data_IF_945484360852
#
_entry.id   IF_945484360852
#
_cell.length_a   1.000
_cell.length_b   1.000
_cell.length_c   1.000
_cell.angle_alpha   90.00
_cell.angle_beta   90.00
_cell.angle_gamma   90.00
#
_symmetry.space_group_name_H-M   'P 1'
#
loop_
_entity.id
_entity.type
_entity.pdbx_description
1 polymer ?
#
# COMPACT_ATOMS: atom_id res chain seq x y z
N UNK A 1 -11.97 30.09 3.21
CA UNK A 1 -11.46 29.85 5.36
C UNK A 1 -10.65 31.05 5.76
N UNK A 2 -10.04 31.50 4.48
CA UNK A 2 -9.50 32.62 5.53
C UNK A 2 -9.92 34.35 5.64
N UNK A 3 -11.27 34.50 5.43
CA UNK A 3 -12.33 35.62 5.87
C UNK A 3 -13.23 35.44 6.64
N UNK A 4 -13.26 34.44 7.33
CA UNK A 4 -14.14 34.43 8.40
C UNK A 4 -13.44 33.86 9.83
N UNK A 5 -11.82 33.97 9.58
CA UNK A 5 -10.81 34.25 10.82
C UNK A 5 -11.48 35.76 11.55
N UNK A 6 -10.74 36.74 10.26
CA UNK A 6 -10.72 38.46 10.24
C UNK A 6 -12.33 38.80 10.92
N UNK A 7 -12.80 38.27 10.65
CA UNK A 7 -14.66 38.81 11.06
C UNK A 7 -14.55 38.54 12.32
N UNK A 8 -14.10 37.36 12.92
CA UNK A 8 -13.89 36.32 14.24
C UNK A 8 -13.20 37.84 14.88
N UNK A 9 -11.89 38.32 14.57
CA UNK A 9 -10.63 38.75 15.18
C UNK A 9 -11.25 40.10 15.59
N UNK A 10 -11.58 40.62 14.14
CA UNK A 10 -12.62 42.20 14.35
C UNK A 10 -13.46 42.38 15.19
N UNK A 11 -14.59 41.03 15.33
CA UNK A 11 -15.62 41.48 16.21
C UNK A 11 -14.62 41.32 18.08
N UNK A 12 -14.20 40.18 18.14
CA UNK A 12 -13.29 40.25 19.38
C UNK A 12 -12.58 41.57 19.77
N UNK A 13 -11.91 42.25 18.63
CA UNK A 13 -11.05 43.64 19.07
C UNK A 13 -12.46 44.80 20.00
N UNK A 14 -13.48 44.72 18.74
CA UNK A 14 -14.30 45.62 18.65
C UNK A 14 -15.32 45.39 20.33
N UNK A 15 -15.60 43.67 20.68
CA UNK A 15 -16.24 43.67 21.81
C UNK A 15 -14.58 44.38 23.27
N UNK A 16 -13.81 44.06 23.07
CA UNK A 16 -13.07 44.19 23.95
C UNK A 16 -12.79 45.79 24.08
N UNK A 17 -12.32 46.86 22.81
CA UNK A 17 -12.94 48.34 22.78
C UNK A 17 -14.18 48.29 23.82
N UNK A 18 -15.41 48.02 23.69
CA UNK A 18 -16.47 48.35 24.34
C UNK A 18 -16.60 48.29 25.90
N UNK A 19 -16.10 47.23 26.26
CA UNK A 19 -15.83 46.60 27.54
C UNK A 19 -14.93 47.66 28.42
N UNK A 20 -13.47 48.31 27.27
CA UNK A 20 -12.61 48.73 28.15
C UNK A 20 -13.91 50.61 28.52
N UNK A 21 -14.66 50.57 27.49
CA UNK A 21 -15.37 51.85 27.51
C UNK A 21 -16.62 51.36 28.28
N UNK A 22 -17.30 50.45 28.88
CA UNK A 22 -17.93 50.88 29.47
C UNK A 22 -18.42 50.50 30.98
N UNK A 23 -19.07 49.60 31.45
CA UNK A 23 -19.52 49.05 33.16
C UNK A 23 -18.76 47.90 33.23
N UNK A 24 -17.82 47.78 33.72
CA UNK A 24 -16.49 46.65 33.87
C UNK A 24 -17.23 45.34 34.24
N UNK A 25 -18.07 45.24 34.94
CA UNK A 25 -18.86 43.82 35.30
C UNK A 25 -19.39 43.56 33.96
N UNK A 26 -19.94 44.03 32.86
CA UNK A 26 -20.78 44.02 31.60
C UNK A 26 -19.57 43.43 30.84
N UNK A 27 -18.24 44.45 30.67
CA UNK A 27 -17.06 43.93 30.15
C UNK A 27 -16.33 42.55 30.29
N UNK A 28 -16.56 42.32 31.86
CA UNK A 28 -15.82 41.20 32.71
C UNK A 28 -16.74 39.51 32.03
N UNK A 29 -18.11 40.26 31.69
CA UNK A 29 -19.25 38.98 31.54
C UNK A 29 -19.34 38.29 30.31
N UNK A 30 -19.09 39.61 29.14
CA UNK A 30 -18.90 39.49 27.85
C UNK A 30 -17.56 38.69 27.35
N UNK A 31 -16.29 39.13 28.00
CA UNK A 31 -14.69 38.42 27.46
C UNK A 31 -15.08 37.05 28.37
N UNK A 32 -15.52 36.79 29.17
CA UNK A 32 -16.15 35.21 29.99
C UNK A 32 -16.80 33.96 28.84
N UNK A 33 -17.49 35.17 28.05
CA UNK A 33 -19.11 34.16 27.21
C UNK A 33 -17.86 34.18 25.91
N UNK A 34 -17.20 35.23 25.74
CA UNK A 34 -16.40 34.70 24.47
C UNK A 34 -15.16 33.63 24.76
N UNK A 35 -14.42 33.82 25.79
CA UNK A 35 -13.38 32.49 26.04
C UNK A 35 -14.26 30.91 26.27
N UNK A 36 -15.47 31.15 26.89
CA UNK A 36 -15.93 29.97 26.56
C UNK A 36 -16.56 29.20 25.32
N UNK A 37 -16.98 30.23 24.50
CA UNK A 37 -17.10 30.12 22.90
C UNK A 37 -15.91 29.24 22.57
N UNK A 38 -14.28 30.07 22.56
CA UNK A 38 -13.46 29.93 22.49
C UNK A 38 -12.79 28.74 22.46
N UNK A 39 -12.89 28.25 23.80
CA UNK A 39 -12.73 26.50 24.21
C UNK A 39 -13.55 25.83 23.70
N UNK A 40 -15.15 26.18 23.39
CA UNK A 40 -15.72 25.09 22.69
C UNK A 40 -15.55 24.68 21.19
N UNK A 41 -14.93 26.20 20.60
CA UNK A 41 -14.03 25.59 19.47
C UNK A 41 -13.32 24.93 19.05
N UNK A 42 -12.24 25.46 20.31
CA UNK A 42 -11.02 24.24 20.23
C UNK A 42 -11.10 23.20 20.72
N UNK A 43 -12.23 22.77 21.60
CA UNK A 43 -12.37 21.38 21.80
C UNK A 43 -13.11 20.85 20.57
N UNK A 44 -13.80 21.38 19.56
CA UNK A 44 -14.29 21.01 18.54
C UNK A 44 -13.27 20.16 17.10
N UNK A 45 -11.70 21.38 17.53
CA UNK A 45 -10.94 21.55 16.71
C UNK A 45 -9.94 20.05 17.07
N UNK A 46 -10.18 20.00 18.32
CA UNK A 46 -9.50 18.74 18.72
C UNK A 46 -10.43 17.70 19.07
N UNK A 47 -11.03 17.68 19.18
CA UNK A 47 -12.01 16.40 19.13
C UNK A 47 -12.61 15.84 17.43
N UNK A 48 -12.10 16.72 16.17
CA UNK A 48 -12.57 16.29 15.31
C UNK A 48 -11.21 16.60 14.19
N UNK A 49 -10.56 15.87 13.34
CA UNK A 49 -9.89 15.96 11.97
C UNK A 49 -9.51 17.16 11.13
N UNK A 50 -8.67 17.72 12.34
CA UNK A 50 -7.94 18.90 11.58
C UNK A 50 -6.27 18.13 11.88
N UNK A 51 -6.26 16.90 12.23
CA UNK A 51 -5.20 16.07 11.83
C UNK A 51 -5.72 15.19 10.72
N UNK A 52 -5.51 15.78 9.99
CA UNK A 52 -5.35 14.39 8.21
C UNK A 52 -4.82 13.49 8.77
N UNK A 53 -5.10 12.09 9.23
CA UNK A 53 -4.60 10.46 9.25
C UNK A 53 -3.34 10.91 8.18
N UNK A 54 -2.12 10.43 9.26
CA UNK A 54 -0.88 10.51 9.04
C UNK A 54 -1.05 9.77 7.92
N UNK A 55 -0.81 10.15 6.47
CA UNK A 55 -0.88 8.92 5.63
C UNK A 55 -0.40 7.92 5.83
N UNK A 56 -0.77 7.16 5.93
CA UNK A 56 -0.71 5.39 6.29
C UNK A 56 0.39 4.58 4.71
N UNK A 57 1.04 4.43 5.28
CA UNK A 57 1.84 4.23 3.92
C UNK A 57 1.59 2.78 3.79
N UNK A 58 1.50 2.85 1.99
CA UNK A 58 0.85 1.84 1.71
C UNK A 58 1.78 0.68 1.64
N UNK A 59 1.30 -0.16 1.35
CA UNK A 59 1.77 -1.47 2.21
C UNK A 59 1.93 -2.07 0.92
N UNK A 60 3.52 -2.24 0.84
CA UNK A 60 4.06 -2.74 -0.68
C UNK A 60 5.15 -3.85 0.05
N UNK A 61 5.78 -4.52 -0.98
CA UNK A 61 6.52 -5.70 -0.97
C UNK A 61 7.47 -5.88 -2.56
N UNK A 62 8.38 -6.68 -2.30
CA UNK A 62 9.76 -6.83 -3.65
C UNK A 62 10.26 -7.96 -2.54
N UNK A 63 10.42 -8.89 -3.63
CA UNK A 63 10.83 -10.60 -3.11
C UNK A 63 11.85 -10.77 -4.54
N UNK A 64 12.86 -11.28 -4.55
CA UNK A 64 13.66 -11.84 -5.86
C UNK A 64 13.75 -13.91 -5.37
N UNK A 65 14.09 -14.48 -6.09
CA UNK A 65 15.14 -15.51 -5.72
C UNK A 65 16.23 -15.30 -5.46
N UNK A 66 16.77 -15.90 -4.66
CA UNK A 66 18.32 -15.74 -3.67
C UNK A 66 19.34 -16.31 -4.79
N UNK A 67 19.16 -17.50 -5.36
CA UNK A 67 19.72 -18.15 -6.42
C UNK A 67 18.71 -19.02 -7.08
N UNK A 68 19.48 -19.51 -8.49
CA UNK A 68 18.63 -20.56 -9.05
C UNK A 68 17.43 -21.42 -8.79
N UNK A 69 16.60 -21.66 -9.56
CA UNK A 69 15.78 -22.59 -8.50
C UNK A 69 14.52 -23.53 -10.17
N UNK A 70 14.65 -24.42 -9.01
CA UNK A 70 13.58 -25.44 -10.12
C UNK A 70 12.26 -25.65 -9.22
N UNK A 71 11.29 -25.05 -9.66
CA UNK A 71 9.66 -25.23 -9.04
C UNK A 71 9.12 -26.14 -9.53
N UNK A 72 8.61 -27.33 -8.91
CA UNK A 72 7.51 -28.40 -9.15
C UNK A 72 6.27 -27.75 -9.78
N UNK A 73 6.15 -28.03 -10.31
CA UNK A 73 3.98 -27.88 -10.84
C UNK A 73 3.51 -27.98 -9.65
N UNK A 74 2.41 -27.21 -9.87
CA UNK A 74 1.39 -27.29 -8.62
C UNK A 74 1.97 -26.69 -7.13
N UNK A 75 3.28 -26.36 -7.05
CA UNK A 75 4.30 -25.79 -5.92
C UNK A 75 4.06 -24.46 -5.96
N UNK A 76 3.93 -23.31 -5.04
CA UNK A 76 4.36 -22.24 -4.60
C UNK A 76 5.38 -21.59 -4.84
N UNK A 77 6.14 -20.78 -5.83
CA UNK A 77 7.42 -20.13 -5.74
C UNK A 77 8.04 -18.92 -4.90
N UNK A 78 8.71 -19.45 -3.81
CA UNK A 78 9.07 -18.94 -2.83
C UNK A 78 10.21 -17.64 -2.87
N UNK A 79 10.13 -16.50 -3.41
CA UNK A 79 11.11 -15.67 -3.36
C UNK A 79 11.61 -14.78 -1.94
N UNK A 80 12.70 -15.88 -1.92
CA UNK A 80 13.16 -15.72 -0.59
C UNK A 80 14.37 -14.42 0.02
N UNK A 81 14.49 -13.95 -1.07
CA UNK A 81 15.40 -12.81 -0.91
C UNK A 81 14.21 -11.26 -1.11
N UNK A 82 13.78 -11.15 0.40
CA UNK A 82 13.12 -10.02 0.65
C UNK A 82 13.70 -8.53 0.46
N UNK A 83 13.48 -7.59 -0.41
CA UNK A 83 14.07 -5.97 -0.68
C UNK A 83 13.45 -5.50 0.11
N UNK A 84 11.85 -5.55 -0.04
CA UNK A 84 11.27 -4.49 0.36
C UNK A 84 9.89 -5.20 1.25
N UNK A 85 9.37 -5.22 2.55
CA UNK A 85 8.18 -5.73 2.96
C UNK A 85 7.48 -4.60 3.82
N UNK A 86 7.29 -3.76 3.53
CA UNK A 86 6.24 -2.67 4.37
C UNK A 86 4.79 -2.85 4.45
N UNK A 87 4.67 -2.98 5.74
CA UNK A 87 3.26 -3.59 6.32
C UNK A 87 3.13 -5.22 6.83
N UNK A 88 4.40 -5.73 6.11
CA UNK A 88 4.94 -7.16 6.63
C UNK A 88 3.96 -8.41 6.05
N UNK A 89 3.33 -8.24 4.81
CA UNK A 89 2.53 -8.95 4.14
C UNK A 89 2.92 -9.86 3.60
N UNK A 90 3.94 -10.06 3.12
CA UNK A 90 4.83 -10.93 2.55
C UNK A 90 5.59 -11.68 2.75
N UNK A 91 5.06 -13.23 3.34
CA UNK A 91 6.08 -14.28 3.36
C UNK A 91 7.02 -14.97 2.88
N UNK A 92 8.06 -14.64 3.03
CA UNK A 92 9.21 -15.31 2.52
C UNK A 92 9.98 -16.89 2.46
N UNK A 93 8.98 -17.40 3.50
CA UNK A 93 9.09 -19.16 3.62
C UNK A 93 7.80 -19.82 3.12
N UNK A 94 6.68 -19.18 2.85
CA UNK A 94 5.75 -19.92 1.85
C UNK A 94 5.49 -18.85 0.40
N UNK A 95 6.25 -17.68 0.07
CA UNK A 95 6.19 -17.61 -1.40
C UNK A 95 4.91 -16.74 -1.32
N UNK A 96 4.18 -16.49 -0.03
CA UNK A 96 2.36 -16.01 -0.50
C UNK A 96 2.50 -14.45 0.01
N UNK A 97 1.80 -13.47 -0.49
CA UNK A 97 1.32 -12.26 0.13
C UNK A 97 -0.38 -12.54 0.81
N UNK A 98 -0.57 -12.06 1.91
CA UNK A 98 -1.93 -11.58 2.91
C UNK A 98 -2.37 -10.60 2.58
N UNK A 99 -3.61 -10.24 2.15
CA UNK A 99 -3.93 -8.60 1.80
C UNK A 99 -4.04 -8.55 3.32
N UNK A 100 -3.71 -7.02 3.79
CA UNK A 100 -3.96 -6.79 5.18
C UNK A 100 -5.66 -6.27 4.79
N UNK A 101 -5.70 -5.52 3.94
CA UNK A 101 -7.28 -4.65 4.34
C UNK A 101 -7.96 -5.13 2.64
N UNK A 102 -8.83 -4.48 2.73
CA UNK A 102 -10.08 -4.35 1.10
C UNK A 102 -9.50 -3.67 0.89
N UNK A 103 -8.79 -3.40 -0.61
CA UNK A 103 -8.01 -2.32 -1.04
C UNK A 103 -8.01 -2.69 -2.68
N UNK A 104 -7.13 -2.01 -3.66
CA UNK A 104 -7.12 -2.32 -4.95
C UNK A 104 -5.32 -2.53 -4.72
N UNK A 105 -4.86 -3.72 -5.23
CA UNK A 105 -3.47 -4.15 -5.72
C UNK A 105 -2.90 -3.81 -7.11
N UNK A 106 -1.51 -3.40 -7.36
CA UNK A 106 -0.99 -3.96 -8.12
C UNK A 106 -0.25 -4.59 -7.83
N UNK A 107 0.21 -5.88 -8.78
CA UNK A 107 1.72 -6.85 -8.86
C UNK A 107 1.67 -7.05 -10.13
N UNK A 108 3.32 -7.41 -10.05
CA UNK A 108 3.99 -7.81 -10.98
C UNK A 108 4.92 -8.50 -10.63
N UNK A 109 5.71 -9.77 -11.75
CA UNK A 109 6.30 -10.16 -11.10
C UNK A 109 7.31 -10.30 -12.95
N UNK A 110 8.18 -10.98 -12.76
CA UNK A 110 9.41 -11.59 -14.03
C UNK A 110 10.06 -12.59 -13.78
N UNK A 111 10.42 -13.35 -14.94
CA UNK A 111 11.40 -14.73 -14.77
C UNK A 111 12.20 -14.59 -15.93
N UNK A 112 13.44 -14.31 -15.61
CA UNK A 112 14.41 -14.96 -16.64
C UNK A 112 14.84 -16.58 -16.30
N UNK A 113 14.43 -16.66 -17.36
CA UNK A 113 13.98 -18.39 -17.81
C UNK A 113 15.88 -18.89 -18.75
N UNK A 114 15.92 -20.15 -18.45
CA UNK A 114 16.71 -20.45 -18.75
C UNK A 114 17.08 -21.32 -20.35
N UNK A 115 17.75 -21.09 -20.95
CA UNK A 115 18.75 -21.68 -21.94
C UNK A 115 17.72 -23.09 -22.57
N UNK A 116 16.77 -23.22 -23.08
CA UNK A 116 16.31 -24.36 -23.67
C UNK A 116 15.15 -25.16 -22.25
N UNK A 117 14.75 -24.01 -21.97
CA UNK A 117 13.81 -23.97 -20.26
C UNK A 117 13.05 -23.64 -20.86
N UNK A 118 11.62 -24.06 -20.33
CA UNK A 118 10.61 -23.12 -19.97
C UNK A 118 9.88 -22.80 -18.30
N UNK A 119 9.40 -21.79 -18.41
CA UNK A 119 8.91 -20.97 -16.82
C UNK A 119 8.05 -20.33 -17.07
N UNK A 120 6.67 -20.71 -17.29
CA UNK A 120 5.35 -20.42 -17.29
C UNK A 120 4.77 -20.10 -15.59
N UNK A 121 4.83 -18.69 -15.16
CA UNK A 121 4.24 -18.33 -13.88
C UNK A 121 2.82 -17.65 -13.64
N UNK A 122 2.49 -17.83 -13.40
CA UNK A 122 0.71 -17.87 -13.31
C UNK A 122 0.25 -16.76 -11.66
N UNK A 123 -0.06 -15.25 -11.37
CA UNK A 123 -0.36 -15.45 -10.40
C UNK A 123 -1.76 -15.87 -9.82
N UNK A 124 -1.97 -16.30 -8.73
CA UNK A 124 -2.87 -16.70 -8.16
C UNK A 124 -3.42 -15.92 -7.49
N UNK A 125 -5.20 -16.11 -6.86
CA UNK A 125 -5.61 -15.44 -5.70
C UNK A 125 -6.28 -16.67 -4.93
N UNK A 126 -6.61 -17.30 -3.92
CA UNK A 126 -7.04 -18.35 -3.17
C UNK A 126 -7.23 -19.82 -3.92
N UNK A 127 -6.72 -19.70 -4.85
CA UNK A 127 -6.36 -21.19 -5.52
C UNK A 127 -6.61 -20.92 -6.74
N UNK A 128 -6.96 -19.92 -7.10
CA UNK A 128 -7.54 -19.26 -8.65
C UNK A 128 -6.57 -18.00 -9.09
N UNK A 129 -6.26 -18.94 -10.87
CA UNK A 129 -5.64 -18.16 -12.00
C UNK A 129 -5.86 -16.74 -11.92
N UNK A 130 -5.06 -15.58 -12.00
CA UNK A 130 -5.93 -14.34 -12.44
C UNK A 130 -4.79 -13.72 -13.32
N UNK A 131 -3.50 -13.98 -13.68
CA UNK A 131 -2.84 -13.82 -14.30
C UNK A 131 -1.88 -14.81 -15.03
N UNK A 132 -0.81 -14.48 -16.12
CA UNK A 132 -0.42 -15.62 -17.06
C UNK A 132 1.02 -15.15 -17.56
N UNK A 133 2.03 -15.41 -17.47
CA UNK A 133 3.31 -15.19 -17.96
C UNK A 133 3.68 -16.40 -18.57
N UNK A 134 4.72 -16.47 -19.92
CA UNK A 134 5.20 -17.17 -20.18
C UNK A 134 6.66 -16.96 -20.36
N UNK A 135 7.32 -18.00 -20.53
CA UNK A 135 8.79 -17.71 -20.67
C UNK A 135 9.27 -19.00 -21.27
N UNK A 136 9.41 -19.10 -23.03
CA UNK A 136 9.29 -20.26 -23.56
C UNK A 136 10.52 -20.25 -24.41
N UNK A 137 11.77 -20.57 -24.09
CA UNK A 137 13.04 -20.42 -24.50
C UNK A 137 14.09 -22.00 -25.38
N UNK A 138 12.29 -22.68 -25.53
CA UNK A 138 13.25 -24.12 -26.41
C UNK A 138 13.51 -23.93 -27.28
N UNK A 139 14.81 -24.57 -27.86
CA UNK A 139 15.16 -24.50 -28.76
C UNK A 139 16.31 -22.89 -29.36
N UNK A 140 16.10 -22.26 -28.11
CA UNK A 140 17.52 -21.44 -27.98
C UNK A 140 18.62 -21.89 -26.97
N UNK A 141 19.71 -22.56 -26.82
CA UNK A 141 20.46 -22.85 -25.71
C UNK A 141 21.33 -22.42 -25.86
N UNK A 142 21.52 -20.93 -26.12
CA UNK A 142 22.68 -20.13 -26.02
C UNK A 142 22.12 -18.88 -25.02
N UNK A 143 20.80 -18.49 -25.27
CA UNK A 143 20.47 -17.10 -24.63
C UNK A 143 19.75 -17.35 -23.32
N UNK A 144 19.51 -16.67 -22.26
CA UNK A 144 18.24 -16.05 -21.41
C UNK A 144 17.34 -15.21 -21.70
N UNK A 145 16.35 -15.57 -21.80
CA UNK A 145 14.95 -14.41 -21.60
C UNK A 145 14.58 -14.45 -20.73
N UNK A 146 13.77 -12.75 -20.69
CA UNK A 146 13.47 -12.31 -19.65
C UNK A 146 11.70 -11.89 -20.47
N UNK A 147 10.89 -12.89 -18.82
CA UNK A 147 9.28 -12.48 -19.33
C UNK A 147 8.73 -11.49 -18.18
N UNK A 148 7.95 -10.52 -18.12
CA UNK A 148 7.52 -9.94 -17.33
C UNK A 148 6.03 -9.64 -17.52
N UNK A 149 4.93 -9.39 -15.95
CA UNK A 149 3.65 -9.33 -16.29
C UNK A 149 3.54 -8.52 -14.68
N UNK A 150 2.09 -8.17 -15.44
CA UNK A 150 1.80 -7.23 -14.04
C UNK A 150 -0.27 -7.24 -13.90
N UNK A 151 -0.90 -6.91 -13.13
CA UNK A 151 -2.36 -7.19 -12.72
C UNK A 151 -2.46 -6.49 -11.78
N UNK A 152 -3.61 -5.80 -11.95
CA UNK A 152 -4.15 -4.85 -10.69
C UNK A 152 -5.75 -6.15 -10.91
N UNK A 153 -5.95 -5.77 -9.09
CA UNK A 153 -7.25 -6.55 -9.11
C UNK A 153 -7.27 -5.71 -7.35
N UNK A 154 -8.83 -6.22 -7.34
CA UNK A 154 -10.20 -5.74 -6.06
C UNK A 154 -9.50 -6.78 -5.12
N UNK A 155 -9.23 -6.87 -4.08
CA UNK A 155 -8.77 -7.84 -3.10
C UNK A 155 -9.60 -7.56 -1.56
N UNK A 156 -10.11 -8.67 -1.18
CA UNK A 156 -10.68 -8.58 0.25
C UNK A 156 -9.68 -8.86 1.19
N UNK A 157 -9.74 -8.34 2.76
CA UNK A 157 -8.88 -8.71 3.19
C UNK A 157 -8.43 -10.49 3.62
N UNK A 158 -7.81 -10.74 3.78
CA UNK A 158 -6.92 -12.23 4.11
C UNK A 158 -6.95 -12.97 2.82
N UNK A 159 -7.20 -12.31 1.71
CA UNK A 159 -7.03 -12.72 0.34
C UNK A 159 -5.50 -13.64 0.22
N UNK A 160 -5.07 -14.62 -0.15
CA UNK A 160 -3.78 -14.90 -0.24
C UNK A 160 -3.33 -15.05 -1.97
N UNK A 161 -2.37 -14.24 -2.26
CA UNK A 161 -1.87 -13.42 -3.76
C UNK A 161 -0.43 -14.81 -3.70
N UNK A 162 -0.05 -15.50 -4.80
CA UNK A 162 1.22 -15.98 -4.51
C UNK A 162 1.60 -16.37 -6.20
N UNK A 163 2.27 -16.54 -6.66
CA UNK A 163 3.50 -17.24 -7.86
C UNK A 163 3.12 -18.92 -8.10
N UNK A 164 2.61 -19.11 -8.94
CA UNK A 164 3.04 -20.71 -9.22
C UNK A 164 2.56 -21.12 -10.08
N UNK A 165 3.44 -22.15 -10.76
CA UNK A 165 3.21 -22.59 -11.97
C UNK A 165 1.69 -22.66 -12.84
N UNK A 166 2.13 -22.08 -13.84
CA UNK A 166 0.34 -22.00 -14.90
C UNK A 166 0.30 -23.18 -15.71
N UNK A 167 0.93 -23.66 -15.77
CA UNK A 167 0.79 -24.98 -17.07
C UNK A 167 1.06 -26.15 -16.57
N UNK A 168 1.08 -26.88 -15.64
CA UNK A 168 1.30 -28.10 -14.88
C UNK A 168 3.24 -28.98 -15.50
N UNK A 169 3.93 -27.84 -15.56
CA UNK A 169 5.43 -28.01 -15.86
C UNK A 169 6.07 -27.44 -14.58
N UNK A 170 7.49 -28.59 -14.64
CA UNK A 170 8.63 -27.97 -13.89
C UNK A 170 8.91 -26.45 -14.36
N UNK A 171 9.45 -25.48 -13.47
CA UNK A 171 9.92 -24.41 -14.47
C UNK A 171 11.05 -23.72 -13.34
N UNK A 172 11.94 -23.93 -14.70
CA UNK A 172 13.65 -23.64 -14.00
C UNK A 172 14.13 -22.11 -14.26
N UNK A 173 14.08 -21.61 -13.21
CA UNK A 173 14.57 -19.71 -13.07
C UNK A 173 15.55 -19.38 -12.31
N UNK A 174 16.44 -18.26 -13.25
CA UNK A 174 17.50 -17.58 -12.85
C UNK A 174 17.61 -17.17 -11.89
N UNK A 175 18.13 -17.24 -10.28
CA UNK A 175 18.09 -16.13 -9.27
C UNK A 175 18.68 -14.91 -9.46
N UNK A 176 18.30 -13.90 -8.80
CA UNK A 176 18.73 -12.31 -9.04
C UNK A 176 17.79 -11.80 -10.23
N UNK A 177 17.60 -12.46 -10.94
CA UNK A 177 16.60 -12.06 -12.01
C UNK A 177 14.76 -12.43 -12.38
N UNK A 178 14.73 -13.02 -11.39
CA UNK A 178 13.05 -13.37 -10.63
C UNK A 178 12.88 -13.29 -9.74
N UNK A 179 11.89 -11.97 -9.90
CA UNK A 179 10.98 -11.48 -8.66
C UNK A 179 9.57 -11.24 -8.72
N UNK A 180 9.12 -11.20 -7.69
CA UNK A 180 7.65 -10.79 -7.79
C UNK A 180 7.25 -9.67 -6.52
N UNK A 181 6.33 -8.57 -6.75
CA UNK A 181 6.02 -7.60 -6.14
C UNK A 181 4.65 -6.98 -6.42
N UNK A 182 4.54 -6.01 -5.22
CA UNK A 182 2.84 -5.67 -5.21
C UNK A 182 2.88 -4.48 -4.50
N UNK A 183 1.96 -3.88 -4.41
CA UNK A 183 1.81 -2.05 -3.82
C UNK A 183 0.57 -2.00 -4.24
N UNK A 184 -0.28 -1.56 -2.81
CA UNK A 184 -1.44 -1.51 -2.23
C UNK A 184 -1.50 0.04 -2.88
N UNK A 185 -2.69 0.12 -4.02
CA UNK A 185 -3.02 1.60 -4.79
C UNK A 185 -3.91 2.27 -3.59
N UNK A 186 -3.99 3.80 -3.19
CA UNK A 186 -4.73 4.16 -1.61
C UNK A 186 -5.70 5.02 -2.73
#
# INVERSE_FOLDING_TARGET
MKCTYIKELLWLLFSIYAAVNGDCNKGITLIKGQLKALEKSVNMVDGSSCFSPKPKMPVAFHAEVSSDKTYKAGSPWVFDKVVTNVGNAYNSTTGKFTTPSKSIYLFNWYTLGYPGEMAHAGLYVNGKIKGRQATNNIGNEGKYITSGSSIVLALEKGDLVYIMDAHGITSKVKGRWTAFGGVQQN
#
